data_IF_030339574975
#
_entry.id   IF_030339574975
#
_cell.length_a   1.000
_cell.length_b   1.000
_cell.length_c   1.000
_cell.angle_alpha   90.00
_cell.angle_beta   90.00
_cell.angle_gamma   90.00
#
_symmetry.space_group_name_H-M   'P 1'
#
loop_
_entity.id
_entity.type
_entity.pdbx_description
1 polymer ?
#
# COMPACT_ATOMS: atom_id res chain seq x y z
N UNK A 1 20.81 -1.56 9.51
CA UNK A 1 21.08 -0.63 8.07
C UNK A 1 19.81 -0.12 7.83
N UNK A 2 19.71 0.96 7.92
CA UNK A 2 18.56 1.41 7.45
C UNK A 2 17.96 1.22 5.90
N UNK A 3 16.96 0.96 5.56
CA UNK A 3 16.64 0.74 4.30
C UNK A 3 16.75 1.89 3.25
N UNK A 4 16.91 3.03 4.06
CA UNK A 4 17.52 4.13 3.28
C UNK A 4 19.24 3.67 2.94
N UNK A 5 19.87 3.76 3.52
CA UNK A 5 21.14 3.58 3.80
C UNK A 5 21.53 2.34 2.78
N UNK A 6 20.46 1.43 2.22
CA UNK A 6 20.78 0.27 1.59
C UNK A 6 20.51 1.12 0.25
N UNK A 7 19.23 1.39 -0.10
CA UNK A 7 19.42 1.80 -1.75
C UNK A 7 19.44 3.19 -2.07
N UNK A 8 20.97 3.91 -0.95
CA UNK A 8 21.68 4.57 -1.51
C UNK A 8 22.96 4.11 -1.96
N UNK A 9 23.47 2.97 -1.09
CA UNK A 9 24.55 2.19 -1.41
C UNK A 9 24.32 1.50 -2.48
N UNK A 10 23.31 0.56 -2.45
CA UNK A 10 23.04 0.06 -3.95
C UNK A 10 23.31 0.88 -5.46
N UNK A 11 22.55 1.91 -4.86
CA UNK A 11 22.39 3.26 -6.55
C UNK A 11 23.75 3.57 -6.63
N UNK A 12 24.81 4.74 -5.16
CA UNK A 12 26.06 3.99 -5.61
C UNK A 12 26.66 3.31 -5.96
N UNK A 13 26.74 1.85 -5.90
CA UNK A 13 27.63 0.70 -6.25
C UNK A 13 27.54 0.78 -7.96
N UNK A 14 25.85 0.67 -8.09
CA UNK A 14 25.88 0.72 -9.54
C UNK A 14 26.48 1.79 -10.38
N UNK A 15 26.42 2.71 -9.78
CA UNK A 15 26.83 4.10 -10.40
C UNK A 15 28.16 4.32 -10.82
N UNK A 16 29.14 3.31 -9.67
CA UNK A 16 30.73 3.14 -9.80
C UNK A 16 30.97 1.90 -10.69
N UNK A 17 30.09 0.94 -10.67
CA UNK A 17 30.26 -0.22 -11.74
C UNK A 17 30.28 0.53 -13.17
N UNK A 18 28.95 1.00 -13.51
CA UNK A 18 29.17 2.05 -14.86
C UNK A 18 30.63 2.83 -15.23
N UNK A 19 30.83 3.28 -14.31
CA UNK A 19 31.74 4.05 -14.15
C UNK A 19 33.22 3.62 -14.86
N UNK A 20 33.26 2.86 -14.26
CA UNK A 20 34.10 1.78 -14.13
C UNK A 20 34.79 0.96 -15.14
N UNK A 21 33.22 0.49 -15.90
CA UNK A 21 32.62 -0.17 -17.24
C UNK A 21 33.37 0.82 -18.04
N UNK A 22 32.81 2.35 -18.14
CA UNK A 22 33.35 2.98 -19.20
C UNK A 22 34.73 3.54 -18.99
N UNK A 23 35.42 3.40 -17.95
CA UNK A 23 36.88 3.61 -17.91
C UNK A 23 37.65 2.68 -18.37
N UNK A 24 37.86 1.25 -18.20
CA UNK A 24 37.71 -0.28 -18.73
C UNK A 24 37.85 0.23 -20.33
N UNK A 25 36.52 0.48 -20.96
CA UNK A 25 36.70 0.50 -22.48
C UNK A 25 37.08 1.82 -22.78
N UNK A 26 37.88 2.48 -22.78
CA UNK A 26 38.46 3.63 -22.85
C UNK A 26 39.87 3.37 -22.70
N UNK A 27 40.31 2.96 -21.71
CA UNK A 27 41.27 2.36 -21.55
C UNK A 27 41.97 1.46 -22.47
N UNK A 28 41.29 0.51 -23.04
CA UNK A 28 40.45 -0.88 -24.00
C UNK A 28 41.31 0.05 -25.37
N UNK A 29 40.04 0.91 -25.79
CA UNK A 29 40.11 1.51 -27.26
C UNK A 29 42.06 2.30 -26.82
N UNK A 30 42.25 2.66 -25.78
CA UNK A 30 43.49 3.66 -26.36
C UNK A 30 44.43 2.23 -26.29
N UNK A 31 44.60 1.54 -25.25
CA UNK A 31 45.70 0.75 -25.20
C UNK A 31 45.92 -0.48 -26.64
N UNK A 32 44.51 -0.52 -27.60
CA UNK A 32 44.40 -0.82 -28.72
C UNK A 32 45.47 0.10 -30.05
N UNK A 33 45.47 1.07 -29.65
CA UNK A 33 45.68 2.26 -30.13
C UNK A 33 47.50 2.38 -30.05
N UNK A 34 47.82 1.90 -29.09
CA UNK A 34 49.20 1.90 -28.62
C UNK A 34 49.85 0.93 -29.41
N UNK A 35 49.34 -0.48 -29.86
CA UNK A 35 50.23 -1.29 -30.94
C UNK A 35 50.47 -0.84 -32.37
N UNK A 36 50.22 0.52 -32.31
CA UNK A 36 50.65 0.82 -33.54
C UNK A 36 52.18 2.00 -33.38
N UNK A 37 53.19 0.86 -33.90
CA UNK A 37 54.13 1.40 -33.38
C UNK A 37 55.17 2.20 -34.81
N UNK A 38 55.10 3.77 -34.74
CA UNK A 38 55.13 4.33 -35.70
C UNK A 38 57.03 4.34 -36.92
N UNK A 39 57.68 3.73 -35.14
CA UNK A 39 59.21 3.41 -35.56
C UNK A 39 59.07 1.88 -36.78
N UNK A 40 58.81 1.20 -36.03
CA UNK A 40 58.55 -0.13 -36.77
C UNK A 40 57.68 -0.54 -38.33
N UNK A 41 56.49 0.80 -38.24
CA UNK A 41 56.09 0.97 -39.79
C UNK A 41 56.51 1.63 -40.38
N UNK A 42 57.95 2.79 -40.21
CA UNK A 42 58.76 3.77 -40.83
C UNK A 42 59.66 2.44 -41.50
N UNK A 43 60.65 2.14 -41.08
CA UNK A 43 61.35 0.50 -41.00
C UNK A 43 60.77 -0.21 -42.53
N UNK A 44 59.41 -0.52 -42.05
CA UNK A 44 59.02 -2.11 -43.09
C UNK A 44 58.27 -0.69 -44.03
N UNK A 45 58.25 -0.09 -43.97
CA UNK A 45 57.55 1.18 -45.43
C UNK A 45 59.50 1.38 -46.41
N UNK A 46 60.45 1.68 -45.48
CA UNK A 46 61.26 1.80 -46.25
C UNK A 46 62.41 0.64 -46.82
N UNK A 47 62.21 -0.24 -45.96
CA UNK A 47 62.99 -1.40 -46.66
C UNK A 47 62.41 -2.12 -47.63
N UNK A 48 60.93 -1.81 -47.83
CA UNK A 48 60.12 -2.49 -49.05
C UNK A 48 60.49 -1.65 -49.44
N UNK A 49 60.71 -0.47 -50.03
CA UNK A 49 61.08 0.38 -50.70
C UNK A 49 61.77 -0.51 -51.55
N UNK A 50 63.32 -0.56 -50.12
CA UNK A 50 64.74 -0.89 -50.75
C UNK A 50 64.86 -2.18 -51.82
N UNK A 51 63.80 -3.05 -50.85
CA UNK A 51 63.51 -4.60 -51.93
C UNK A 51 62.74 -4.78 -53.28
N UNK A 52 62.24 -3.13 -53.55
CA UNK A 52 61.20 -3.01 -54.87
C UNK A 52 61.86 -2.23 -55.56
N UNK A 53 63.28 -1.53 -55.49
CA UNK A 53 64.27 -1.27 -56.29
C UNK A 53 64.50 -1.83 -57.29
N UNK A 54 64.43 -1.59 -58.56
CA UNK A 54 65.13 -2.09 -59.68
C UNK A 54 66.18 -0.88 -60.71
N UNK A 55 66.92 -1.67 -61.41
CA UNK A 55 67.79 -0.57 -61.85
C UNK A 55 67.59 -1.18 -63.21
N UNK A 56 66.98 -0.86 -64.38
CA UNK A 56 66.95 -1.78 -65.83
C UNK A 56 67.21 -0.23 -66.88
N UNK A 57 67.99 -1.08 -67.73
CA UNK A 57 68.08 -0.09 -69.06
C UNK A 57 68.44 1.11 -68.43
N UNK A 58 69.60 1.25 -67.92
CA UNK A 58 70.11 2.21 -67.24
C UNK A 58 69.66 3.60 -66.51
N UNK A 59 67.95 3.21 -66.38
CA UNK A 59 67.39 4.66 -65.52
C UNK A 59 66.88 3.69 -64.31
N UNK A 60 66.80 4.28 -63.09
CA UNK A 60 65.52 3.66 -62.00
C UNK A 60 64.42 3.70 -62.66
N UNK A 61 63.44 2.52 -62.27
CA UNK A 61 62.34 2.55 -62.10
C UNK A 61 61.20 2.88 -61.11
N UNK A 62 60.58 3.85 -61.37
CA UNK A 62 60.18 4.85 -59.78
C UNK A 62 58.49 4.25 -59.54
N UNK A 63 57.97 3.55 -60.55
CA UNK A 63 56.43 3.34 -60.82
C UNK A 63 56.12 2.52 -59.93
N UNK A 64 56.87 1.81 -59.06
CA UNK A 64 56.41 0.30 -58.23
C UNK A 64 56.33 1.09 -56.63
N UNK A 65 57.45 2.16 -56.71
CA UNK A 65 57.97 3.27 -55.15
C UNK A 65 56.73 4.01 -54.66
N UNK A 66 57.04 3.27 -53.39
CA UNK A 66 55.97 4.27 -52.55
C UNK A 66 56.44 5.30 -52.22
N UNK A 67 56.16 6.55 -52.71
CA UNK A 67 56.60 7.95 -52.02
C UNK A 67 56.03 8.55 -50.92
N UNK A 68 54.72 7.69 -50.63
CA UNK A 68 53.88 7.93 -49.39
C UNK A 68 52.96 6.49 -49.35
N UNK A 69 52.85 6.23 -47.46
CA UNK A 69 52.59 4.90 -47.17
C UNK A 69 52.55 5.11 -45.85
N UNK A 70 50.50 4.59 -45.52
CA UNK A 70 50.78 4.71 -44.06
C UNK A 70 51.23 5.59 -43.57
N UNK A 71 51.03 7.10 -43.81
CA UNK A 71 51.76 7.90 -42.49
C UNK A 71 53.30 8.33 -42.64
N UNK A 72 54.14 7.44 -43.81
CA UNK A 72 55.21 7.32 -43.99
C UNK A 72 55.30 8.01 -45.62
N UNK A 73 56.41 9.22 -45.36
CA UNK A 73 56.89 9.88 -46.50
C UNK A 73 58.63 9.11 -46.97
N UNK A 74 58.89 8.83 -48.05
CA UNK A 74 59.89 8.21 -48.70
C UNK A 74 60.73 9.49 -49.48
N UNK A 75 61.69 9.80 -49.28
CA UNK A 75 62.50 10.21 -50.22
C UNK A 75 63.76 9.71 -50.80
N UNK A 76 63.97 9.59 -51.74
CA UNK A 76 65.08 9.06 -52.46
C UNK A 76 66.43 9.87 -53.04
N UNK A 77 66.92 9.50 -52.40
CA UNK A 77 69.00 10.23 -52.78
C UNK A 77 69.47 9.74 -53.66
N UNK A 78 70.86 10.12 -54.21
CA UNK A 78 71.47 10.06 -55.11
C UNK A 78 72.87 9.93 -54.08
N UNK A 79 73.89 9.08 -54.27
CA UNK A 79 75.46 9.15 -54.14
C UNK A 79 75.54 10.53 -53.21
N UNK A 80 75.83 11.20 -53.76
CA UNK A 80 76.29 12.96 -53.87
C UNK A 80 75.17 13.34 -52.75
N UNK A 81 74.17 12.58 -52.44
CA UNK A 81 72.90 13.24 -51.76
C UNK A 81 72.13 14.29 -52.72
N UNK A 82 72.03 14.35 -53.46
CA UNK A 82 70.80 15.10 -54.60
C UNK A 82 69.43 14.15 -54.62
N UNK A 83 68.50 15.12 -55.06
CA UNK A 83 67.36 14.68 -54.82
C UNK A 83 66.63 13.64 -56.26
N UNK A 84 66.22 12.68 -56.10
CA UNK A 84 66.06 11.58 -57.24
C UNK A 84 64.92 11.58 -57.60
N UNK A 85 64.09 11.22 -56.50
CA UNK A 85 62.17 10.94 -57.12
C UNK A 85 62.10 11.11 -55.00
N UNK A 86 60.72 11.46 -54.60
CA UNK A 86 59.65 11.47 -53.86
C UNK A 86 59.67 13.14 -53.71
N UNK A 87 58.74 13.37 -52.66
CA UNK A 87 58.55 15.12 -52.02
C UNK A 87 58.54 15.16 -51.26
N UNK A 88 59.35 15.70 -50.53
CA UNK A 88 60.04 16.03 -49.23
C UNK A 88 58.33 17.26 -49.00
N UNK A 89 58.00 16.97 -47.66
CA UNK A 89 56.77 17.55 -46.93
C UNK A 89 57.48 18.84 -46.93
N UNK A 90 56.91 20.20 -47.51
CA UNK A 90 56.70 21.27 -47.54
C UNK A 90 57.23 22.28 -45.82
N UNK A 91 56.38 21.54 -44.55
CA UNK A 91 57.11 22.23 -43.60
C UNK A 91 58.17 21.19 -42.88
N UNK A 92 58.71 20.61 -43.02
CA UNK A 92 59.66 19.59 -42.65
C UNK A 92 60.89 19.88 -43.55
N UNK A 93 61.90 20.58 -42.94
CA UNK A 93 63.21 20.81 -43.37
C UNK A 93 64.29 19.95 -42.43
N UNK A 94 64.11 18.80 -43.03
CA UNK A 94 65.52 17.65 -42.07
C UNK A 94 66.48 18.06 -42.65
N UNK A 95 67.84 18.89 -42.28
CA UNK A 95 68.72 18.96 -42.64
C UNK A 95 69.75 18.01 -41.47
N UNK A 96 69.87 16.94 -41.80
CA UNK A 96 70.35 15.68 -40.84
C UNK A 96 71.10 14.91 -42.02
N UNK A 97 72.89 14.78 -42.09
CA UNK A 97 73.61 13.71 -42.56
C UNK A 97 72.46 12.40 -42.50
N UNK A 98 72.63 11.81 -44.15
CA UNK A 98 71.96 10.65 -44.36
C UNK A 98 73.18 9.39 -43.23
N UNK A 99 72.47 8.33 -42.64
CA UNK A 99 73.01 7.54 -42.12
C UNK A 99 72.47 5.86 -41.77
N UNK A 100 72.18 4.88 -42.66
CA UNK A 100 72.15 4.14 -42.90
C UNK A 100 71.59 3.11 -41.75
N UNK A 101 70.27 2.25 -41.50
CA UNK A 101 69.83 1.79 -40.13
C UNK A 101 69.78 2.31 -38.94
N UNK A 102 70.00 3.44 -39.07
CA UNK A 102 69.77 4.16 -37.82
C UNK A 102 68.26 4.83 -37.59
N UNK A 103 66.97 4.78 -36.60
CA UNK A 103 65.94 5.61 -36.41
C UNK A 103 66.42 6.28 -35.70
N UNK A 104 66.26 7.90 -35.82
CA UNK A 104 66.63 8.98 -35.24
C UNK A 104 65.17 10.13 -35.27
N UNK A 105 65.41 10.57 -33.64
CA UNK A 105 64.11 11.30 -33.62
C UNK A 105 64.17 12.79 -34.13
N UNK A 106 63.87 13.29 -34.83
CA UNK A 106 64.03 15.21 -34.77
C UNK A 106 62.72 15.52 -34.92
N UNK A 107 62.85 17.11 -34.44
CA UNK A 107 62.06 18.24 -34.48
C UNK A 107 61.90 18.93 -35.75
N UNK A 108 61.31 19.06 -36.29
CA UNK A 108 60.75 19.86 -37.77
C UNK A 108 59.51 20.50 -37.89
N UNK A 109 59.28 21.42 -38.59
CA UNK A 109 57.87 22.36 -38.52
C UNK A 109 56.94 22.17 -37.50
N UNK A 110 58.20 21.99 -36.03
CA UNK A 110 57.19 21.86 -34.73
C UNK A 110 56.64 20.55 -34.29
N UNK A 111 56.93 19.51 -34.94
CA UNK A 111 56.57 18.33 -34.88
C UNK A 111 57.78 17.55 -34.66
N UNK A 112 57.45 16.21 -33.84
CA UNK A 112 59.00 15.27 -33.17
C UNK A 112 58.36 14.23 -34.16
N UNK A 113 59.62 13.64 -35.09
CA UNK A 113 59.58 13.27 -36.14
C UNK A 113 60.41 11.87 -35.94
N UNK A 114 60.27 10.74 -36.36
CA UNK A 114 61.13 9.25 -36.74
C UNK A 114 62.04 9.47 -38.65
N UNK A 115 62.89 9.73 -38.12
CA UNK A 115 63.60 9.59 -39.92
C UNK A 115 64.43 8.02 -39.71
N UNK A 116 64.48 7.44 -40.68
CA UNK A 116 65.16 6.05 -40.88
C UNK A 116 65.81 6.07 -41.90
N UNK A 117 66.84 5.75 -42.58
CA UNK A 117 67.26 6.07 -43.87
C UNK A 117 68.09 4.50 -43.73
N UNK A 118 67.84 3.99 -45.09
CA UNK A 118 68.50 2.77 -45.98
C UNK A 118 69.56 2.85 -46.86
N UNK A 119 70.61 2.40 -47.96
CA UNK A 119 71.38 2.56 -48.81
C UNK A 119 71.00 1.23 -49.36
N UNK A 120 70.81 1.50 -50.56
CA UNK A 120 70.50 0.52 -51.85
C UNK A 120 71.56 0.45 -52.76
N UNK A 121 72.70 -0.52 -52.46
CA UNK A 121 73.97 -0.63 -53.26
C UNK A 121 73.47 -1.73 -54.47
N UNK A 122 73.56 -1.02 -56.11
CA UNK A 122 73.12 -1.72 -57.05
C UNK A 122 74.19 -2.05 -58.44
N UNK A 123 75.20 -2.27 -57.47
CA UNK A 123 76.92 -2.59 -57.85
C UNK A 123 76.75 -1.38 -59.46
N UNK A 124 76.35 -0.39 -59.92
CA UNK A 124 76.01 0.62 -60.88
C UNK A 124 75.70 2.25 -60.17
N UNK A 125 74.99 2.02 -58.93
CA UNK A 125 74.71 3.17 -58.51
C UNK A 125 74.19 3.02 -56.90
N UNK A 126 74.61 3.87 -56.15
CA UNK A 126 74.17 4.03 -54.27
C UNK A 126 72.75 4.90 -54.47
N UNK A 127 71.79 4.30 -54.11
CA UNK A 127 70.57 5.21 -53.46
C UNK A 127 69.89 5.55 -52.16
N UNK A 128 70.19 6.29 -51.37
CA UNK A 128 69.63 6.15 -50.26
C UNK A 128 68.08 6.09 -50.52
N UNK A 129 67.20 5.72 -49.55
CA UNK A 129 66.13 6.07 -49.21
C UNK A 129 66.06 6.46 -47.89
N UNK A 130 65.67 7.67 -47.82
CA UNK A 130 65.12 8.33 -46.43
C UNK A 130 63.69 8.26 -46.54
N UNK A 131 62.99 7.46 -45.03
CA UNK A 131 61.59 7.43 -44.58
C UNK A 131 61.30 8.63 -43.82
N UNK A 132 60.68 9.21 -43.51
CA UNK A 132 59.65 10.01 -42.37
C UNK A 132 58.68 9.76 -41.58
N UNK A 133 58.26 9.87 -40.34
CA UNK A 133 57.19 9.52 -40.22
C UNK A 133 56.97 10.37 -38.86
N UNK A 134 55.92 10.93 -38.63
CA UNK A 134 55.30 12.12 -37.08
C UNK A 134 55.57 10.87 -36.18
N UNK A 135 56.22 11.61 -34.84
CA UNK A 135 56.13 10.73 -34.04
C UNK A 135 54.74 10.96 -33.44
N UNK A 136 54.02 10.12 -33.33
CA UNK A 136 52.80 10.50 -32.55
C UNK A 136 52.69 10.92 -31.23
N UNK A 137 52.32 12.16 -30.58
CA UNK A 137 53.06 12.53 -29.29
C UNK A 137 51.54 12.11 -28.10
N UNK A 138 51.31 10.91 -27.66
CA UNK A 138 50.18 10.01 -27.42
C UNK A 138 50.21 10.44 -25.66
N UNK A 139 51.43 11.48 -25.58
CA UNK A 139 51.52 11.74 -23.98
C UNK A 139 50.14 12.75 -23.85
N UNK A 140 50.03 13.27 -24.87
CA UNK A 140 48.98 14.21 -24.28
C UNK A 140 47.34 13.92 -24.50
N UNK A 141 46.94 12.77 -25.02
CA UNK A 141 45.95 12.04 -25.10
C UNK A 141 45.41 11.61 -23.62
N UNK A 142 46.63 10.80 -23.19
CA UNK A 142 46.87 10.23 -21.85
C UNK A 142 46.74 11.09 -20.34
N UNK A 143 47.48 12.25 -21.06
CA UNK A 143 47.32 13.24 -19.58
C UNK A 143 45.63 13.84 -19.54
N UNK A 144 45.17 14.34 -20.84
CA UNK A 144 43.82 14.54 -20.97
C UNK A 144 42.78 13.29 -20.49
N UNK A 145 42.94 12.15 -20.55
CA UNK A 145 42.07 11.10 -19.76
C UNK A 145 42.34 10.91 -18.55
N UNK A 146 43.64 11.24 -18.00
CA UNK A 146 43.71 10.96 -16.76
C UNK A 146 43.53 12.66 -15.37
N UNK A 147 43.43 13.62 -16.18
CA UNK A 147 43.05 14.41 -15.58
C UNK A 147 41.63 14.80 -15.90
N UNK A 148 40.54 14.38 -16.85
CA UNK A 148 38.97 13.90 -16.84
C UNK A 148 38.92 13.14 -15.84
N UNK A 149 39.16 11.96 -15.90
CA UNK A 149 38.89 11.11 -15.08
C UNK A 149 38.75 10.76 -13.60
N UNK A 150 40.10 12.20 -13.16
CA UNK A 150 40.28 12.43 -12.26
C UNK A 150 39.45 13.39 -11.61
N UNK A 151 38.73 14.17 -12.04
CA UNK A 151 37.84 15.83 -11.86
C UNK A 151 36.25 14.90 -12.14
N UNK A 152 36.14 13.86 -12.91
CA UNK A 152 34.57 13.64 -13.16
C UNK A 152 34.19 12.46 -12.35
N UNK A 153 34.96 11.54 -12.11
CA UNK A 153 35.31 10.58 -11.01
C UNK A 153 34.53 10.85 -9.57
N UNK A 154 35.16 11.69 -9.17
CA UNK A 154 34.63 12.51 -7.64
C UNK A 154 33.18 13.07 -7.86
N UNK A 155 33.04 13.86 -8.50
CA UNK A 155 32.30 14.92 -9.09
C UNK A 155 30.92 13.65 -9.61
N UNK A 156 30.94 12.45 -9.81
CA UNK A 156 29.95 11.63 -10.11
C UNK A 156 29.61 10.47 -8.98
N UNK A 157 30.58 10.40 -8.13
CA UNK A 157 30.07 9.86 -6.37
C UNK A 157 29.29 10.55 -5.67
N UNK A 158 29.73 12.06 -5.69
CA UNK A 158 28.78 12.92 -4.76
C UNK A 158 27.84 13.18 -5.61
N UNK A 159 27.47 13.29 -7.03
CA UNK A 159 26.14 13.36 -7.31
C UNK A 159 25.42 12.22 -7.03
N UNK A 160 25.69 11.08 -7.19
CA UNK A 160 24.96 9.94 -7.34
C UNK A 160 25.08 9.75 -5.58
N UNK A 161 25.79 9.83 -4.60
CA UNK A 161 25.48 9.79 -2.92
C UNK A 161 24.06 10.90 -3.07
N UNK A 162 24.44 11.86 -3.48
CA UNK A 162 23.21 12.95 -2.99
C UNK A 162 21.99 12.66 -3.86
N UNK A 163 21.90 12.38 -4.76
CA UNK A 163 20.63 11.77 -5.28
C UNK A 163 20.00 10.51 -5.14
N UNK A 164 20.96 9.62 -4.99
CA UNK A 164 20.23 8.25 -3.84
C UNK A 164 19.80 8.98 -2.50
N UNK A 165 20.62 9.56 -1.65
CA UNK A 165 19.82 9.83 -0.48
C UNK A 165 18.54 10.93 -0.30
N UNK A 166 18.47 11.75 -1.72
CA UNK A 166 17.18 12.49 -2.12
C UNK A 166 16.47 11.72 -2.10
N UNK A 167 16.73 10.52 -3.10
CA UNK A 167 15.66 9.30 -4.03
C UNK A 167 14.78 8.92 -2.96
N UNK A 168 16.20 8.36 -1.64
CA UNK A 168 15.95 7.45 -0.55
C UNK A 168 15.16 8.05 0.19
N UNK A 169 15.32 9.46 0.43
CA UNK A 169 14.29 10.18 1.87
C UNK A 169 13.20 10.83 1.35
N UNK A 170 12.58 10.78 0.10
CA UNK A 170 11.68 11.35 -0.14
C UNK A 170 10.37 9.80 -0.46
N UNK A 171 11.14 8.54 -0.68
CA UNK A 171 10.20 7.45 -0.60
C UNK A 171 9.90 6.78 0.61
N UNK A 172 10.83 6.96 1.56
CA UNK A 172 10.84 6.86 3.02
C UNK A 172 10.35 7.23 3.60
N UNK A 173 10.06 8.78 4.15
CA UNK A 173 9.45 9.68 4.67
C UNK A 173 7.99 9.23 4.83
N UNK A 174 6.93 8.95 4.08
CA UNK A 174 5.64 8.57 4.21
C UNK A 174 5.76 7.50 5.05
N UNK A 175 6.25 6.62 4.82
CA UNK A 175 6.34 5.36 5.60
C UNK A 175 6.33 5.64 7.09
N UNK A 176 7.83 6.79 7.73
CA UNK A 176 7.61 7.04 8.92
C UNK A 176 6.60 7.58 9.41
N UNK A 177 5.70 8.47 8.49
CA UNK A 177 4.26 8.83 9.64
C UNK A 177 3.18 7.66 9.70
N UNK A 178 3.30 6.69 8.95
CA UNK A 178 2.40 5.67 9.03
C UNK A 178 2.79 4.80 9.97
N UNK A 179 4.37 4.35 10.05
CA UNK A 179 4.70 3.62 11.88
C UNK A 179 4.17 4.26 12.48
N UNK A 180 4.50 5.88 12.87
CA UNK A 180 4.17 7.20 13.36
C UNK A 180 2.91 6.79 14.50
N UNK A 181 2.16 7.19 13.32
CA UNK A 181 0.64 6.97 13.58
C UNK A 181 -0.06 5.92 14.25
N UNK A 182 0.76 4.79 13.82
CA UNK A 182 0.69 3.32 14.22
C UNK A 182 0.97 3.18 15.58
N UNK A 183 2.06 3.32 15.56
CA UNK A 183 2.77 3.67 17.69
C UNK A 183 1.85 4.07 18.35
N UNK A 184 1.54 5.84 17.96
CA UNK A 184 0.55 6.32 18.53
C UNK A 184 -0.55 6.13 19.24
N UNK A 185 -0.99 5.03 17.95
CA UNK A 185 -2.32 4.60 18.30
C UNK A 185 -2.14 3.20 19.45
N UNK A 186 -1.12 2.81 19.02
CA UNK A 186 -1.26 1.61 20.20
C UNK A 186 -0.48 1.80 21.44
N UNK A 187 0.19 2.92 21.56
CA UNK A 187 0.29 4.31 22.89
C UNK A 187 -1.08 4.26 23.74
N UNK A 188 -2.44 4.75 23.00
CA UNK A 188 -3.45 5.12 23.18
C UNK A 188 -4.15 6.04 23.51
N UNK A 189 -3.04 6.96 22.74
CA UNK A 189 -3.34 7.86 22.80
C UNK A 189 -4.35 8.98 22.13
N UNK A 190 -4.20 9.05 20.82
CA UNK A 190 -5.77 9.90 20.15
C UNK A 190 -5.74 8.22 18.52
N UNK A 191 -6.98 7.87 18.48
CA UNK A 191 -7.71 7.23 17.53
C UNK A 191 -8.33 7.63 16.37
N UNK A 192 -7.91 9.41 16.71
CA UNK A 192 -8.84 10.42 16.10
C UNK A 192 -7.64 10.41 14.30
N UNK A 193 -6.28 10.27 14.90
CA UNK A 193 -5.01 10.60 13.90
C UNK A 193 -5.39 9.57 12.72
N UNK A 194 -4.99 10.99 11.33
CA UNK A 194 -5.41 10.25 10.16
C UNK A 194 -3.94 10.73 9.40
N UNK A 195 -3.63 9.90 8.92
CA UNK A 195 -2.26 10.39 7.89
C UNK A 195 -2.63 11.15 6.73
N UNK A 196 -3.91 11.14 5.86
CA UNK A 196 -4.29 12.22 5.56
C UNK A 196 -3.42 12.79 4.09
N UNK A 197 -2.62 11.78 3.52
CA UNK A 197 -1.24 11.91 2.22
C UNK A 197 -2.01 11.93 1.03
N UNK A 198 -2.14 14.08 1.05
CA UNK A 198 -2.32 14.63 -0.40
C UNK A 198 -1.17 14.31 -1.24
N UNK A 199 0.17 14.27 -1.15
CA UNK A 199 1.18 14.32 -1.51
C UNK A 199 1.99 13.05 -1.79
N UNK A 200 3.06 12.43 -2.67
CA UNK A 200 4.14 11.26 -2.67
C UNK A 200 3.35 10.18 -3.99
N UNK A 201 4.18 9.37 -4.32
CA UNK A 201 3.92 8.30 -5.10
C UNK A 201 2.26 7.93 -4.92
N UNK A 202 1.96 7.09 -5.89
CA UNK A 202 0.29 6.86 -6.41
C UNK A 202 0.16 5.84 -5.32
N UNK A 203 1.28 5.12 -4.66
CA UNK A 203 1.48 3.40 -4.48
C UNK A 203 0.78 4.00 -2.74
N UNK A 204 1.65 5.04 -2.03
CA UNK A 204 2.17 5.07 -0.91
C UNK A 204 0.20 5.92 -0.74
N UNK A 205 -0.01 7.12 -1.32
CA UNK A 205 -1.42 7.64 -1.21
C UNK A 205 -2.48 6.50 -1.23
N UNK A 206 -2.73 5.51 -1.95
CA UNK A 206 -3.51 4.28 -1.93
C UNK A 206 -3.57 3.27 -0.37
N UNK A 207 -2.04 2.97 -0.15
CA UNK A 207 -1.64 3.04 1.30
C UNK A 207 -2.16 3.57 2.39
N UNK A 208 -1.91 4.68 2.49
CA UNK A 208 -2.47 5.66 3.67
C UNK A 208 -3.74 5.53 3.61
N UNK A 209 -4.41 5.80 2.61
CA UNK A 209 -6.23 6.05 2.14
C UNK A 209 -6.65 4.40 2.84
N UNK A 210 -5.80 3.63 2.73
CA UNK A 210 -6.42 2.52 3.26
C UNK A 210 -6.31 2.16 4.82
N UNK A 211 -5.03 2.43 5.04
CA UNK A 211 -4.93 2.66 6.54
C UNK A 211 -5.73 3.89 7.45
N UNK A 212 -6.18 5.20 6.46
CA UNK A 212 -6.83 6.05 7.40
C UNK A 212 -8.41 5.28 7.56
N UNK A 213 -8.76 4.48 6.18
CA UNK A 213 -10.05 3.30 6.49
C UNK A 213 -10.07 2.62 7.64
N UNK A 214 -9.42 1.78 7.66
CA UNK A 214 -9.46 1.06 8.79
C UNK A 214 -9.18 1.96 10.05
N UNK A 215 -8.40 2.94 10.73
CA UNK A 215 -8.29 3.47 11.50
C UNK A 215 -9.97 4.45 11.81
N UNK A 216 -10.41 4.99 10.72
CA UNK A 216 -11.50 5.15 10.99
C UNK A 216 -12.65 3.81 11.21
N UNK A 217 -12.79 2.78 10.80
CA UNK A 217 -13.12 1.42 11.65
C UNK A 217 -12.82 1.39 12.56
N UNK A 218 -12.08 1.17 13.46
CA UNK A 218 -11.40 1.24 14.57
C UNK A 218 -12.05 2.12 15.76
N UNK A 219 -11.71 2.81 15.33
CA UNK A 219 -12.07 4.73 15.98
C UNK A 219 -13.77 4.41 16.28
N UNK A 220 -14.64 4.19 15.40
CA UNK A 220 -16.19 3.67 15.48
C UNK A 220 -16.10 2.31 16.24
N UNK A 221 -15.53 1.48 15.81
CA UNK A 221 -15.77 0.18 16.89
C UNK A 221 -15.46 0.13 18.20
N UNK A 222 -14.40 1.00 18.67
CA UNK A 222 -14.28 1.57 19.98
C UNK A 222 -15.21 2.58 20.58
N UNK A 223 -15.96 3.12 20.05
CA UNK A 223 -16.30 4.44 20.43
C UNK A 223 -17.75 4.08 20.50
N UNK A 224 -18.14 3.11 19.50
CA UNK A 224 -19.45 2.21 19.41
C UNK A 224 -19.55 1.04 21.30
N UNK A 225 -18.64 0.43 21.83
CA UNK A 225 -18.05 -0.09 22.63
C UNK A 225 -17.95 0.97 23.91
N UNK A 226 -17.29 1.67 23.48
CA UNK A 226 -17.61 2.70 24.73
C UNK A 226 -18.46 3.43 25.45
N UNK A 227 -19.32 4.13 24.15
CA UNK A 227 -21.08 4.17 24.39
C UNK A 227 -21.76 2.83 24.85
N UNK A 228 -21.47 1.80 24.59
CA UNK A 228 -22.49 0.74 25.42
C UNK A 228 -21.81 0.61 26.65
N UNK A 229 -20.73 0.52 26.92
CA UNK A 229 -20.59 0.08 28.72
C UNK A 229 -20.67 1.39 29.53
N UNK A 230 -20.97 2.87 28.97
CA UNK A 230 -21.70 3.48 29.61
C UNK A 230 -22.87 3.61 29.78
N UNK A 231 -23.01 3.20 28.91
CA UNK A 231 -25.26 3.24 28.58
C UNK A 231 -25.58 2.33 29.57
N UNK A 232 -25.04 0.73 29.30
CA UNK A 232 -25.04 -0.42 30.53
C UNK A 232 -24.87 0.10 32.02
N UNK A 233 -23.91 1.14 31.96
CA UNK A 233 -23.63 1.36 33.57
C UNK A 233 -24.44 2.23 33.81
N UNK A 234 -24.87 3.14 33.34
CA UNK A 234 -26.53 3.77 33.58
C UNK A 234 -27.73 3.11 33.35
N UNK A 235 -27.56 2.25 33.27
CA UNK A 235 -28.81 1.47 32.57
C UNK A 235 -29.54 0.23 34.17
N UNK A 236 -27.61 -0.20 34.84
CA UNK A 236 -28.01 -0.71 35.98
C UNK A 236 -28.06 -0.01 37.07
N UNK A 237 -27.45 1.32 37.42
CA UNK A 237 -27.37 2.38 38.12
C UNK A 237 -28.98 2.54 38.60
N UNK A 238 -29.78 2.96 37.63
CA UNK A 238 -31.38 2.88 37.99
C UNK A 238 -31.74 2.55 38.84
N UNK A 239 -31.97 0.85 38.23
CA UNK A 239 -32.79 -0.05 39.65
C UNK A 239 -32.19 -0.41 40.74
N UNK A 240 -30.58 -0.54 41.04
CA UNK A 240 -30.34 -0.16 41.80
C UNK A 240 -30.12 0.82 42.92
N UNK A 241 -30.51 2.10 42.59
CA UNK A 241 -30.62 3.21 43.55
C UNK A 241 -32.05 2.69 43.86
N UNK A 242 -33.01 2.31 42.78
CA UNK A 242 -34.46 2.20 43.36
C UNK A 242 -34.55 1.04 44.83
N UNK A 243 -33.60 0.39 44.12
CA UNK A 243 -33.93 -0.82 45.33
C UNK A 243 -33.32 -0.52 46.96
N UNK A 244 -32.05 0.11 46.66
CA UNK A 244 -31.29 0.79 48.03
C UNK A 244 -32.32 1.61 48.45
N UNK A 245 -33.44 2.44 47.97
CA UNK A 245 -34.02 3.10 48.82
C UNK A 245 -35.55 2.51 49.00
N UNK A 246 -35.73 1.33 48.23
CA UNK A 246 -36.94 0.37 48.97
C UNK A 246 -36.23 0.10 50.61
N UNK A 247 -34.96 -0.73 50.03
CA UNK A 247 -34.28 -1.72 51.50
C UNK A 247 -34.41 -0.43 52.57
N UNK A 248 -33.86 1.07 52.56
CA UNK A 248 -34.07 2.05 53.46
C UNK A 248 -35.17 2.35 53.61
N UNK A 249 -35.89 2.18 53.07
CA UNK A 249 -37.82 2.29 53.38
C UNK A 249 -37.99 1.40 54.46
N UNK A 250 -38.26 -0.12 53.84
CA UNK A 250 -38.14 -1.26 54.65
C UNK A 250 -37.70 -1.28 56.18
N UNK A 251 -36.53 -0.65 55.93
CA UNK A 251 -35.89 -0.44 57.84
C UNK A 251 -36.48 0.47 58.78
N UNK A 252 -37.29 1.50 58.13
CA UNK A 252 -37.74 1.81 59.17
C UNK A 252 -38.80 1.47 60.34
N UNK A 253 -38.80 2.28 61.65
CA UNK A 253 -39.32 1.67 62.37
C UNK A 253 -41.02 1.80 62.26
N UNK A 254 -41.61 2.91 61.31
CA UNK A 254 -42.87 3.14 61.01
C UNK A 254 -43.77 2.72 60.01
N UNK A 255 -42.78 1.75 59.54
CA UNK A 255 -43.28 0.82 57.97
C UNK A 255 -44.54 -0.06 58.38
N UNK A 256 -45.80 0.30 57.57
CA UNK A 256 -46.83 -0.99 57.70
C UNK A 256 -46.41 -2.25 57.56
N UNK A 257 -47.04 -3.50 57.59
CA UNK A 257 -46.58 -4.72 56.71
C UNK A 257 -46.82 -4.82 55.32
N UNK A 258 -48.19 -3.82 55.48
CA UNK A 258 -48.67 -3.48 53.54
C UNK A 258 -47.12 -2.14 52.84
N UNK A 259 -46.56 -1.99 53.41
CA UNK A 259 -45.80 -0.38 52.84
C UNK A 259 -44.65 -1.81 52.69
N UNK A 260 -44.54 -2.32 53.59
CA UNK A 260 -42.70 -3.58 53.99
C UNK A 260 -43.12 -4.72 52.31
N UNK A 261 -44.06 -4.78 52.42
CA UNK A 261 -44.61 -6.37 51.23
C UNK A 261 -44.56 -5.38 49.84
N UNK A 262 -45.06 -4.03 49.48
CA UNK A 262 -45.06 -3.14 48.74
C UNK A 262 -43.50 -2.55 48.22
N UNK A 263 -42.35 -2.86 49.10
CA UNK A 263 -40.92 -2.22 49.42
C UNK A 263 -40.78 -3.66 48.49
N UNK A 264 -41.29 -4.87 48.92
CA UNK A 264 -40.23 -6.00 48.61
C UNK A 264 -40.57 -6.23 47.38
N UNK A 265 -42.10 -6.30 46.93
CA UNK A 265 -42.12 -6.49 45.06
C UNK A 265 -41.65 -5.48 44.54
N UNK A 266 -41.26 -4.33 44.76
CA UNK A 266 -40.47 -3.29 43.90
C UNK A 266 -38.96 -3.77 44.13
N UNK A 267 -38.40 -4.58 45.07
CA UNK A 267 -37.17 -4.85 44.70
C UNK A 267 -37.20 -6.21 44.31
N UNK A 268 -38.15 -6.61 43.85
CA UNK A 268 -38.00 -8.08 43.24
C UNK A 268 -38.61 -7.86 41.54
N UNK A 269 -39.30 -6.65 41.08
CA UNK A 269 -39.08 -6.09 40.10
C UNK A 269 -38.07 -5.75 39.68
N UNK A 270 -36.98 -5.29 40.27
CA UNK A 270 -36.02 -4.10 40.08
C UNK A 270 -34.70 -5.32 39.70
N UNK A 271 -34.65 -6.28 40.49
CA UNK A 271 -34.03 -7.65 40.15
C UNK A 271 -34.21 -8.49 39.05
N UNK A 272 -35.57 -8.78 38.76
CA UNK A 272 -35.92 -9.40 36.89
C UNK A 272 -35.47 -8.54 36.27
N UNK A 273 -35.71 -7.33 36.03
CA UNK A 273 -35.34 -6.35 35.39
C UNK A 273 -33.72 -6.21 35.01
N UNK A 274 -33.12 -6.21 35.86
CA UNK A 274 -31.78 -6.47 36.12
C UNK A 274 -31.19 -7.06 35.04
N UNK A 275 -31.91 -8.85 36.13
CA UNK A 275 -31.51 -10.16 35.36
C UNK A 275 -31.58 -10.01 34.22
N UNK A 276 -33.06 -9.81 33.43
CA UNK A 276 -32.89 -9.25 31.91
C UNK A 276 -32.31 -8.74 31.30
N UNK A 277 -31.82 -7.63 32.12
CA UNK A 277 -30.57 -6.74 31.05
C UNK A 277 -29.28 -7.37 31.17
N UNK A 278 -28.88 -7.98 32.31
CA UNK A 278 -27.75 -8.61 32.21
C UNK A 278 -27.64 -10.11 30.91
N UNK A 279 -28.78 -10.58 31.17
CA UNK A 279 -28.86 -11.74 29.84
C UNK A 279 -28.59 -11.09 28.67
N UNK A 280 -29.65 -9.87 28.36
CA UNK A 280 -29.90 -9.56 26.94
C UNK A 280 -28.27 -8.70 26.55
N UNK A 281 -27.51 -8.31 27.29
CA UNK A 281 -25.73 -7.69 27.06
C UNK A 281 -25.46 -8.99 26.83
N UNK A 282 -25.57 -9.83 27.93
CA UNK A 282 -24.53 -11.53 27.60
C UNK A 282 -24.91 -11.61 26.23
N UNK A 283 -25.95 -11.61 25.39
CA UNK A 283 -26.22 -12.76 24.27
C UNK A 283 -25.55 -11.49 23.18
N UNK A 284 -26.16 -9.93 23.47
CA UNK A 284 -25.43 -9.29 22.62
C UNK A 284 -23.98 -9.20 22.14
N UNK A 285 -22.98 -9.79 23.41
CA UNK A 285 -21.65 -9.85 23.30
C UNK A 285 -21.58 -11.47 22.44
N UNK A 286 -21.90 -12.32 23.09
CA UNK A 286 -21.46 -13.86 22.40
C UNK A 286 -21.79 -13.81 21.06
N UNK A 287 -23.33 -12.78 20.59
CA UNK A 287 -23.46 -12.76 19.18
C UNK A 287 -22.30 -12.59 18.04
N UNK A 288 -21.54 -11.10 18.69
CA UNK A 288 -20.53 -10.96 18.43
C UNK A 288 -19.25 -11.60 17.78
N UNK A 289 -19.36 -12.70 19.01
CA UNK A 289 -17.62 -13.36 18.64
C UNK A 289 -18.25 -14.92 17.57
N UNK A 290 -19.17 -14.69 17.40
CA UNK A 290 -19.48 -16.09 16.03
C UNK A 290 -20.58 -16.86 16.31
N UNK A 291 -20.45 -17.36 14.79
CA UNK A 291 -21.56 -18.32 15.32
C UNK A 291 -21.66 -19.83 15.56
N UNK A 292 -20.13 -20.22 16.21
CA UNK A 292 -20.07 -21.66 16.98
C UNK A 292 -21.08 -21.46 17.78
N UNK A 293 -21.39 -20.70 18.31
CA UNK A 293 -22.46 -20.68 20.06
C UNK A 293 -23.91 -20.99 19.82
N UNK A 294 -24.22 -20.43 18.53
CA UNK A 294 -25.87 -20.47 18.05
C UNK A 294 -25.89 -21.00 17.00
N UNK A 295 -26.03 -22.72 16.73
CA UNK A 295 -26.16 -23.01 15.78
C UNK A 295 -27.34 -23.31 15.29
N UNK A 296 -27.46 -23.25 13.68
CA UNK A 296 -28.72 -22.26 12.93
C UNK A 296 -28.95 -24.12 12.82
N UNK A 297 -30.32 -24.79 13.12
CA UNK A 297 -30.81 -25.41 12.42
C UNK A 297 -32.13 -25.66 11.67
N UNK A 298 -31.85 -26.31 10.70
CA UNK A 298 -33.70 -26.21 9.92
C UNK A 298 -34.76 -26.92 10.59
N UNK A 299 -35.65 -25.91 10.62
CA UNK A 299 -37.25 -26.24 11.41
C UNK A 299 -38.28 -25.51 11.41
N UNK A 300 -39.23 -26.43 11.62
CA UNK A 300 -40.92 -25.09 11.00
C UNK A 300 -40.88 -24.30 11.88
N UNK A 301 -40.67 -22.83 11.03
CA UNK A 301 -40.82 -21.57 11.64
C UNK A 301 -42.17 -21.44 12.20
N UNK A 302 -43.21 -21.48 10.87
CA UNK A 302 -44.96 -21.75 11.25
C UNK A 302 -44.79 -22.41 12.83
N UNK A 303 -44.64 -23.59 13.16
CA UNK A 303 -45.06 -24.02 14.48
C UNK A 303 -44.28 -23.51 15.83
N UNK A 304 -42.95 -22.91 15.51
CA UNK A 304 -42.44 -22.44 16.00
C UNK A 304 -43.01 -21.03 16.90
N UNK A 305 -43.07 -19.95 15.78
CA UNK A 305 -44.15 -19.06 15.62
C UNK A 305 -45.59 -18.95 16.53
N UNK A 306 -46.07 -19.84 16.28
CA UNK A 306 -47.61 -20.50 16.94
C UNK A 306 -47.31 -20.65 18.35
N UNK A 307 -46.27 -21.48 18.75
CA UNK A 307 -45.87 -22.07 19.85
C UNK A 307 -45.61 -20.56 20.97
N UNK A 308 -44.73 -20.02 20.07
CA UNK A 308 -44.10 -18.38 20.85
C UNK A 308 -45.35 -17.24 20.87
N UNK A 309 -46.34 -17.55 20.30
CA UNK A 309 -47.69 -16.70 20.28
C UNK A 309 -48.47 -17.19 21.53
N UNK A 310 -48.61 -18.72 21.18
CA UNK A 310 -49.20 -19.38 22.72
C UNK A 310 -48.84 -19.06 24.28
N UNK A 311 -47.07 -19.05 24.15
CA UNK A 311 -46.57 -18.65 25.43
C UNK A 311 -46.84 -17.49 25.70
N UNK A 312 -47.30 -16.52 24.92
CA UNK A 312 -47.14 -15.13 24.75
C UNK A 312 -47.96 -14.88 26.26
N UNK A 313 -48.09 -14.40 27.79
CA UNK A 313 -48.80 -14.30 28.37
C UNK A 313 -48.98 -13.04 28.96
N UNK A 314 -49.86 -12.01 28.66
CA UNK A 314 -49.15 -10.42 29.34
C UNK A 314 -49.73 -10.15 30.57
N UNK A 315 -48.88 -9.65 31.52
CA UNK A 315 -48.56 -9.24 32.37
C UNK A 315 -50.17 -8.45 32.88
N UNK A 316 -50.27 -7.65 32.47
CA UNK A 316 -52.19 -7.10 32.77
C UNK A 316 -52.52 -7.27 31.68
N UNK A 317 -54.28 -7.00 31.93
CA UNK A 317 -55.58 -7.38 31.53
C UNK A 317 -55.77 -6.22 30.59
N UNK A 318 -54.91 -5.38 29.79
CA UNK A 318 -55.47 -4.08 28.91
C UNK A 318 -56.48 -4.64 28.07
N UNK A 319 -56.87 -6.02 27.71
CA UNK A 319 -57.79 -6.06 26.73
C UNK A 319 -57.32 -6.30 25.34
N UNK A 320 -56.14 -6.51 25.15
CA UNK A 320 -55.41 -6.56 23.75
C UNK A 320 -55.95 -7.81 23.05
N UNK A 321 -55.97 -8.08 21.78
CA UNK A 321 -56.69 -9.10 20.99
C UNK A 321 -55.47 -9.59 20.15
N UNK A 322 -54.49 -10.51 20.60
CA UNK A 322 -54.15 -11.37 19.67
C UNK A 322 -54.40 -12.07 18.42
N UNK A 323 -54.05 -11.80 17.06
CA UNK A 323 -54.76 -11.97 16.31
C UNK A 323 -53.48 -12.92 15.50
N UNK A 324 -53.83 -14.21 14.37
CA UNK A 324 -52.70 -15.54 14.31
C UNK A 324 -52.97 -15.30 12.42
N UNK A 325 -52.22 -14.75 11.62
CA UNK A 325 -51.93 -15.21 10.21
C UNK A 325 -51.27 -16.06 9.57
N UNK A 326 -50.46 -17.08 10.33
CA UNK A 326 -49.03 -17.86 9.90
C UNK A 326 -49.45 -18.77 9.02
N UNK A 327 -48.91 -19.00 8.20
CA UNK A 327 -48.87 -19.92 6.51
C UNK A 327 -48.16 -21.01 7.02
N UNK A 328 -48.76 -22.38 7.24
CA UNK A 328 -47.94 -23.50 7.53
C UNK A 328 -47.18 -23.86 6.76
N UNK A 329 -46.08 -24.30 7.45
CA UNK A 329 -44.86 -25.54 6.76
C UNK A 329 -43.48 -23.76 6.15
N UNK A 330 -43.71 -22.93 6.50
CA UNK A 330 -42.53 -22.13 6.52
C UNK A 330 -41.36 -22.83 7.21
N UNK A 331 -40.24 -23.59 6.24
CA UNK A 331 -39.39 -23.78 6.88
C UNK A 331 -38.22 -23.27 6.72
N UNK A 332 -37.44 -22.97 7.47
CA UNK A 332 -35.68 -21.99 7.35
C UNK A 332 -34.98 -22.39 7.91
N UNK A 333 -33.65 -22.58 8.13
CA UNK A 333 -32.71 -22.63 8.88
C UNK A 333 -32.21 -21.19 10.14
N UNK A 334 -32.41 -21.47 11.82
CA UNK A 334 -32.96 -20.53 12.41
C UNK A 334 -32.05 -21.16 14.19
N UNK A 335 -31.78 -20.65 14.97
CA UNK A 335 -31.24 -20.66 16.40
C UNK A 335 -33.35 -20.58 17.11
N UNK A 336 -33.49 -21.63 17.58
CA UNK A 336 -34.81 -21.43 18.46
C UNK A 336 -34.77 -20.30 19.55
N UNK A 337 -33.18 -20.32 20.09
CA UNK A 337 -32.90 -19.48 21.52
C UNK A 337 -33.21 -18.24 21.25
N UNK A 338 -32.82 -17.50 19.87
CA UNK A 338 -32.58 -16.03 19.22
C UNK A 338 -33.57 -15.58 18.90
N UNK A 339 -34.11 -17.03 17.76
CA UNK A 339 -35.43 -17.19 17.25
C UNK A 339 -36.77 -16.05 18.46
N UNK A 340 -36.86 -16.84 19.65
CA UNK A 340 -37.54 -17.00 20.43
C UNK A 340 -37.78 -15.58 20.96
N UNK A 341 -36.48 -14.67 21.06
CA UNK A 341 -36.42 -13.73 21.55
C UNK A 341 -36.93 -12.63 20.63
N UNK A 342 -36.71 -12.86 19.49
CA UNK A 342 -37.29 -11.81 18.23
C UNK A 342 -38.56 -11.66 18.51
N UNK A 343 -39.14 -13.31 18.29
CA UNK A 343 -40.96 -13.23 18.98
C UNK A 343 -41.38 -12.22 19.98
N UNK A 344 -40.40 -12.60 20.75
CA UNK A 344 -40.88 -12.37 22.22
C UNK A 344 -40.84 -10.32 22.17
N UNK A 345 -39.92 -10.24 21.83
CA UNK A 345 -39.52 -8.69 22.16
C UNK A 345 -40.57 -7.76 20.95
N UNK A 346 -40.93 -8.49 19.59
CA UNK A 346 -41.82 -7.87 19.05
C UNK A 346 -43.36 -7.66 19.70
N UNK A 347 -43.46 -9.04 20.58
CA UNK A 347 -44.76 -8.99 20.79
C UNK A 347 -45.27 -8.30 21.86
N UNK A 348 -43.84 -8.17 23.15
CA UNK A 348 -43.81 -7.50 24.05
C UNK A 348 -43.77 -5.32 23.89
N UNK A 349 -43.33 -5.71 22.79
CA UNK A 349 -43.43 -3.87 22.43
C UNK A 349 -44.83 -3.67 21.37
N UNK A 350 -45.43 -4.11 20.64
CA UNK A 350 -46.43 -4.28 20.20
C UNK A 350 -47.90 -4.21 21.66
N UNK A 351 -48.12 -5.07 22.55
CA UNK A 351 -48.71 -4.98 23.90
C UNK A 351 -48.09 -3.84 24.88
N UNK A 352 -47.07 -2.91 25.07
CA UNK A 352 -46.79 -2.04 25.67
C UNK A 352 -47.25 -0.75 25.32
N UNK A 353 -47.12 -0.64 23.88
CA UNK A 353 -47.77 0.79 22.54
C UNK A 353 -48.84 0.55 22.19
N UNK A 354 -49.48 -0.72 22.05
CA UNK A 354 -50.56 -0.91 22.01
C UNK A 354 -51.60 -0.22 22.39
N UNK A 355 -52.87 0.25 22.00
CA UNK A 355 -54.19 0.28 22.91
C UNK A 355 -55.09 -0.59 23.68
N UNK A 356 -55.11 0.53 24.79
CA UNK A 356 -55.99 -0.49 25.62
C UNK A 356 -57.59 -1.12 24.66
N UNK A 357 -57.70 -2.61 24.70
CA UNK A 357 -58.82 -2.63 24.13
C UNK A 357 -58.38 -2.82 22.74
N UNK A 358 -57.38 -2.95 21.99
CA UNK A 358 -56.99 -2.77 20.61
C UNK A 358 -56.36 -4.55 20.40
N UNK A 359 -55.86 -4.29 19.04
CA UNK A 359 -55.24 -5.75 18.06
C UNK A 359 -53.90 -5.46 17.99
N UNK A 360 -53.37 -6.83 18.26
CA UNK A 360 -52.02 -7.00 17.79
C UNK A 360 -52.12 -8.45 16.60
N UNK A 361 -51.44 -7.85 15.54
CA UNK A 361 -51.90 -8.94 14.25
C UNK A 361 -50.18 -9.54 13.78
N UNK A 362 -50.08 -10.63 14.38
CA UNK A 362 -49.08 -11.64 13.63
C UNK A 362 -49.45 -12.13 12.48
N UNK A 363 -48.40 -12.38 11.26
CA UNK A 363 -48.33 -12.89 10.38
C UNK A 363 -46.78 -13.05 9.95
N UNK A 364 -47.47 -14.73 9.13
CA UNK A 364 -46.09 -15.53 9.20
C UNK A 364 -46.21 -15.79 7.06
N UNK A 365 -45.25 -15.61 6.60
CA UNK A 365 -45.44 -15.76 5.09
C UNK A 365 -44.03 -16.25 4.39
N UNK A 366 -44.19 -16.84 3.34
CA UNK A 366 -42.64 -16.88 2.50
C UNK A 366 -43.09 -16.08 1.56
N UNK A 367 -42.15 -15.36 0.80
CA UNK A 367 -42.28 -14.37 -0.31
C UNK A 367 -40.78 -14.21 -1.00
N UNK A 368 -40.44 -14.23 -1.62
CA UNK A 368 -39.51 -14.27 -2.54
C UNK A 368 -38.49 -14.84 -1.67
N UNK A 369 -38.47 -16.10 -1.57
CA UNK A 369 -37.55 -17.24 -0.98
C UNK A 369 -37.18 -16.76 0.31
N UNK A 370 -37.63 -15.59 1.81
CA UNK A 370 -37.45 -15.71 2.52
C UNK A 370 -39.01 -15.70 3.71
N UNK A 371 -38.76 -16.03 4.42
CA UNK A 371 -39.65 -16.45 5.47
C UNK A 371 -39.70 -14.74 6.10
N UNK A 372 -40.65 -14.18 6.16
CA UNK A 372 -41.22 -12.73 6.83
C UNK A 372 -42.41 -12.94 7.71
N UNK A 373 -41.66 -12.45 8.86
CA UNK A 373 -42.85 -12.08 9.97
C UNK A 373 -42.74 -10.75 10.45
N UNK A 374 -43.93 -10.45 10.05
CA UNK A 374 -44.59 -9.11 10.64
C UNK A 374 -45.82 -9.51 11.87
N UNK A 375 -45.46 -8.07 13.04
CA UNK A 375 -45.83 -7.68 14.01
C UNK A 375 -46.35 -6.32 13.77
N UNK A 376 -47.98 -6.54 14.02
CA UNK A 376 -48.55 -5.14 13.60
C UNK A 376 -49.13 -4.91 15.02
N UNK A 377 -48.96 -3.64 15.95
CA UNK A 377 -49.93 -2.90 16.29
C UNK A 377 -50.77 -1.62 16.13
N UNK A 378 -52.07 -1.32 16.62
CA UNK A 378 -52.31 -0.10 17.08
C UNK A 378 -52.31 0.61 17.82
N UNK A 379 -51.36 0.78 18.03
CA UNK A 379 -50.97 1.58 19.14
C UNK A 379 -50.30 3.05 18.86
N UNK A 380 -49.62 3.60 19.40
CA UNK A 380 -49.12 5.19 19.53
C UNK A 380 -48.78 5.27 18.37
N UNK A 381 -47.63 4.51 17.69
CA UNK A 381 -47.09 4.63 16.68
C UNK A 381 -45.65 5.65 16.81
N UNK A 382 -44.71 5.80 15.87
CA UNK A 382 -43.59 5.96 16.20
C UNK A 382 -43.33 7.52 14.69
N UNK A 383 -42.77 8.07 15.64
CA UNK A 383 -42.60 9.51 14.51
C UNK A 383 -41.36 9.34 13.68
N UNK A 384 -41.49 9.89 12.22
CA UNK A 384 -40.93 9.65 11.40
C UNK A 384 -39.53 9.80 11.78
N UNK A 385 -39.15 10.58 12.24
CA UNK A 385 -37.42 11.12 12.50
C UNK A 385 -36.54 9.87 13.34
N UNK A 386 -37.51 9.07 14.19
CA UNK A 386 -37.12 8.31 15.57
C UNK A 386 -37.23 6.70 14.88
N UNK A 387 -37.68 6.45 13.63
CA UNK A 387 -37.42 5.08 12.49
C UNK A 387 -36.43 4.71 12.66
N UNK A 388 -35.20 5.45 12.02
CA UNK A 388 -33.83 5.11 12.19
C UNK A 388 -33.21 4.42 13.63
N UNK A 389 -33.68 5.50 14.98
CA UNK A 389 -33.55 5.38 16.10
C UNK A 389 -33.66 4.51 16.75
N UNK A 390 -34.80 3.97 16.37
CA UNK A 390 -35.71 2.86 17.36
C UNK A 390 -34.45 1.57 17.43
N UNK A 391 -33.36 0.96 16.40
CA UNK A 391 -32.65 0.46 16.18
C UNK A 391 -31.17 0.24 17.34
N UNK A 392 -31.41 1.63 17.82
CA UNK A 392 -30.03 1.82 18.34
C UNK A 392 -30.38 1.45 19.99
N UNK A 393 -29.03 0.93 20.44
CA UNK A 393 -28.87 0.37 21.87
C UNK A 393 -29.65 1.42 22.84
N UNK A 394 -30.22 0.50 24.16
CA UNK A 394 -31.01 1.89 24.49
C UNK A 394 -31.41 3.14 24.24
N UNK A 395 -31.93 3.20 23.06
CA UNK A 395 -33.00 4.11 22.53
C UNK A 395 -34.09 3.73 22.78
N UNK A 396 -34.70 5.29 23.41
CA UNK A 396 -36.05 5.24 23.93
C UNK A 396 -37.11 6.40 23.60
N UNK A 397 -37.82 6.76 23.02
CA UNK A 397 -38.79 7.72 23.22
C UNK A 397 -38.58 8.60 24.16
N UNK A 398 -39.12 10.00 24.45
CA UNK A 398 -39.28 10.71 25.41
C UNK A 398 -40.46 10.71 26.82
N UNK A 399 -41.29 9.92 25.40
CA UNK A 399 -43.11 9.79 26.34
C UNK A 399 -42.98 8.24 27.01
N UNK A 400 -42.22 7.50 26.78
CA UNK A 400 -41.66 6.04 27.28
C UNK A 400 -40.76 6.35 28.40
N UNK A 401 -40.08 7.36 28.86
CA UNK A 401 -38.98 7.30 30.36
C UNK A 401 -40.14 6.99 31.30
N UNK A 402 -41.01 7.16 31.71
CA UNK A 402 -42.01 6.44 33.18
C UNK A 402 -41.49 5.62 33.60
N UNK A 403 -42.29 5.05 34.55
CA UNK A 403 -42.32 4.04 35.43
C UNK A 403 -42.54 2.75 34.81
N UNK A 404 -42.60 2.72 33.36
CA UNK A 404 -43.33 1.47 32.49
C UNK A 404 -42.45 1.59 31.78
N UNK A 405 -41.17 1.74 31.95
CA UNK A 405 -39.81 1.98 30.96
C UNK A 405 -39.14 0.80 30.41
N UNK A 406 -38.83 0.26 29.06
CA UNK A 406 -38.03 -1.09 29.14
C UNK A 406 -36.61 -0.60 28.87
N UNK A 407 -35.58 -1.36 28.86
CA UNK A 407 -34.43 -1.22 28.87
C UNK A 407 -33.89 -0.63 27.08
N UNK A 408 -34.55 -0.57 26.35
CA UNK A 408 -33.92 -0.05 24.78
C UNK A 408 -33.43 -1.17 24.66
N UNK A 409 -33.15 -2.62 24.90
CA UNK A 409 -32.75 -3.12 24.00
C UNK A 409 -33.18 -4.27 23.25
N UNK A 410 -34.35 -4.23 23.29
CA UNK A 410 -35.33 -5.19 22.53
C UNK A 410 -35.32 -5.16 21.30
N UNK A 411 -35.42 -3.85 20.20
CA UNK A 411 -35.22 -3.58 19.14
C UNK A 411 -33.88 -3.92 18.72
N UNK A 412 -33.47 -3.36 19.25
CA UNK A 412 -31.47 -3.62 19.11
C UNK A 412 -31.12 -4.97 19.11
N UNK A 413 -32.25 -5.98 19.80
CA UNK A 413 -31.42 -7.34 19.69
C UNK A 413 -32.23 -7.88 18.64
N UNK A 414 -33.66 -7.27 18.35
CA UNK A 414 -34.01 -8.37 16.97
C UNK A 414 -33.48 -8.20 15.99
N UNK A 415 -33.27 -6.69 15.94
CA UNK A 415 -32.10 -6.29 14.85
C UNK A 415 -30.95 -7.66 14.52
N UNK A 416 -30.46 -7.72 15.71
CA UNK A 416 -28.90 -7.94 15.54
C UNK A 416 -29.04 -9.21 15.82
N UNK A 417 -30.15 -10.17 16.09
CA UNK A 417 -30.58 -11.67 15.88
C UNK A 417 -30.87 -11.95 14.27
N UNK A 418 -31.67 -10.97 13.82
CA UNK A 418 -32.24 -11.02 12.23
C UNK A 418 -30.73 -11.13 11.25
N UNK A 419 -29.53 -9.88 11.83
CA UNK A 419 -28.75 -10.16 10.94
C UNK A 419 -27.78 -11.16 11.01
N UNK A 420 -27.47 -11.90 12.23
CA UNK A 420 -27.16 -13.04 12.40
C UNK A 420 -27.68 -14.52 11.51
N UNK A 421 -29.47 -14.24 11.24
CA UNK A 421 -29.92 -14.95 10.21
C UNK A 421 -29.60 -15.00 9.14
N UNK A 422 -28.79 -13.61 8.23
CA UNK A 422 -28.47 -13.03 6.92
C UNK A 422 -29.76 -12.71 6.48
N UNK A 423 -30.76 -11.90 7.64
CA UNK A 423 -31.81 -11.61 7.31
C UNK A 423 -32.06 -9.88 7.43
N UNK A 424 -33.19 -9.22 6.96
CA UNK A 424 -33.54 -7.98 7.40
C UNK A 424 -34.39 -7.67 8.43
N UNK A 425 -34.75 -6.75 8.89
CA UNK A 425 -35.63 -6.54 9.94
C UNK A 425 -35.76 -4.57 9.25
N UNK A 426 -37.32 -4.31 9.34
CA UNK A 426 -37.84 -2.80 8.61
C UNK A 426 -38.91 -2.53 9.69
N UNK A 427 -39.32 -1.10 9.69
CA UNK A 427 -40.92 -1.01 10.38
C UNK A 427 -41.37 0.41 9.85
N UNK A 428 -42.82 0.09 9.34
CA UNK A 428 -43.46 1.09 8.78
C UNK A 428 -44.18 1.81 10.25
N UNK A 429 -44.61 3.11 10.76
CA UNK A 429 -44.94 3.37 11.37
C UNK A 429 -45.82 4.53 11.29
N UNK A 430 -47.20 5.13 11.53
CA UNK A 430 -47.84 6.71 11.92
C UNK A 430 -47.99 7.14 13.09
N UNK A 431 -47.86 8.27 13.50
CA UNK A 431 -48.27 8.29 14.83
C UNK A 431 -49.91 8.19 15.14
N UNK A 432 -50.09 7.59 16.10
CA UNK A 432 -51.76 7.70 16.69
C UNK A 432 -52.27 6.51 15.40
N UNK A 433 -51.73 5.90 14.89
CA UNK A 433 -52.22 4.47 13.92
C UNK A 433 -51.69 3.20 13.93
N UNK A 434 -50.57 3.09 14.88
CA UNK A 434 -49.80 1.87 15.24
C UNK A 434 -48.42 2.01 14.32
N UNK A 435 -47.61 0.17 14.29
CA UNK A 435 -46.73 0.17 13.72
C UNK A 435 -46.34 -0.93 13.22
N UNK A 436 -46.04 -1.44 12.01
CA UNK A 436 -45.85 -2.66 11.80
C UNK A 436 -44.31 -3.07 11.75
N UNK A 437 -43.84 -4.47 12.60
CA UNK A 437 -42.32 -4.57 12.53
C UNK A 437 -42.33 -5.61 11.68
N UNK A 438 -41.55 -5.57 10.56
CA UNK A 438 -41.16 -6.69 9.71
C UNK A 438 -39.78 -7.57 9.94
N UNK A 439 -39.82 -8.58 9.64
CA UNK A 439 -37.90 -9.49 9.99
C UNK A 439 -38.45 -10.79 8.89
N UNK A 440 -37.36 -10.58 7.89
CA UNK A 440 -37.62 -11.04 6.99
C UNK A 440 -35.60 -12.08 7.46
N UNK A 441 -36.37 -13.77 7.09
CA UNK A 441 -34.96 -14.24 7.43
C UNK A 441 -35.10 -15.36 5.57
N UNK A 442 -33.90 -15.38 4.91
CA UNK A 442 -33.58 -16.17 3.92
C UNK A 442 -34.19 -17.83 4.32
N UNK A 443 -35.09 -18.32 2.98
CA UNK A 443 -35.33 -19.65 3.12
C UNK A 443 -34.12 -20.13 2.63
N UNK A 444 -33.54 -21.21 3.30
CA UNK A 444 -32.16 -21.94 3.11
C UNK A 444 -32.81 -23.62 3.20
#
# INVERSE_FOLDING_TARGET
MSAKLRVTLWFTLMVLLLAAMVLVFVLVINGASITDDPAGRLVKVVLRNADKMEFEHGRFEWDDLDSYKRGVYCVFYGEDGELLYGAQHDEWEISLPLEANVIREVTAGGEKLYVYDTMVDMDVAVVWIRGVIPAADQSGVMHTIIILTCTLLPALIVLSVAGGWLIARGAFRPMEKIVSAANSISDGDDMSLRINMTRGPSEMRRLAASFDKMLGRLEQSFNTERQFASDASHELRTPITVILAECDRAKRKDVTREDFLGSIAVIEEQGRGMSELVQSLLSLTRMQQGTDRYPLRRADLSEFVEACCDEFVPADRRGITLHRDITAGVCTEFNHALMSRVVQNLLQNAYKYGREGGRIDVALREQDGSAVLTVADDGIGIEQKNLDRIWQRFWQADASRGEDGGSGLGLAMVKEITQFHSGTVGVESEPGRGSVFTVRIPVR
#
